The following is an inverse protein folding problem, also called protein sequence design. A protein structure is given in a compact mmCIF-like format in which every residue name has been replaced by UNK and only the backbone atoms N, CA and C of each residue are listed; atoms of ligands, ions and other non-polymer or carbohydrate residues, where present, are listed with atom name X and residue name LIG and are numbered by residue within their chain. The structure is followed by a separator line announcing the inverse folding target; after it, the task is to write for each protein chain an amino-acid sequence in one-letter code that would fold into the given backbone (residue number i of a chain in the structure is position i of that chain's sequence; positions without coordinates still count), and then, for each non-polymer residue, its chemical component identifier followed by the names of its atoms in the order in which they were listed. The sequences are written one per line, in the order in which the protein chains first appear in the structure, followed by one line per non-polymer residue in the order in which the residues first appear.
data_IF_546195414445
#
_entry.id   IF_546195414445
#
_cell.length_a   1.000
_cell.length_b   1.000
_cell.length_c   1.000
_cell.angle_alpha   90.00
_cell.angle_beta   90.00
_cell.angle_gamma   90.00
#
_symmetry.space_group_name_H-M   'P 1'
#
loop_
_entity.id
_entity.type
_entity.pdbx_description
1 polymer ?
#
# COMPACT_ATOMS: atom_id res chain seq x y z
N UNK A 1 24.47 14.39 -4.14
CA UNK A 1 25.33 13.70 -4.06
C UNK A 1 24.76 12.48 -2.59
N UNK A 2 24.17 13.04 -1.29
CA UNK A 2 23.39 12.72 -0.54
C UNK A 2 22.06 11.91 -1.03
N UNK A 3 21.10 12.81 -1.57
CA UNK A 3 20.04 12.27 -2.18
C UNK A 3 20.28 10.76 -3.27
N UNK A 4 21.11 10.80 -3.79
CA UNK A 4 21.00 9.64 -4.63
C UNK A 4 21.51 8.20 -3.68
N UNK A 5 22.28 8.43 -2.72
CA UNK A 5 22.46 7.53 -1.68
C UNK A 5 21.74 6.94 -0.89
N UNK A 6 20.62 7.73 -0.49
CA UNK A 6 19.39 7.76 0.15
C UNK A 6 18.46 7.14 -0.78
N UNK A 7 18.53 7.31 -2.16
CA UNK A 7 17.12 6.99 -3.05
C UNK A 7 17.78 5.27 -3.14
N UNK A 8 19.35 5.10 -3.57
CA UNK A 8 19.48 3.75 -3.45
C UNK A 8 19.35 2.82 -2.48
N UNK A 9 19.49 3.53 -1.49
CA UNK A 9 19.74 2.91 0.30
C UNK A 9 17.79 2.92 0.12
N UNK A 10 16.47 3.32 -0.31
CA UNK A 10 15.40 3.35 -0.03
C UNK A 10 14.87 2.28 -1.28
N UNK A 11 15.68 2.21 -2.54
CA UNK A 11 15.63 0.99 -3.12
C UNK A 11 15.93 -0.48 -2.63
N UNK A 12 17.28 -0.43 -2.02
CA UNK A 12 17.32 -1.54 -1.09
C UNK A 12 16.49 -1.97 -0.10
N UNK A 13 16.01 -1.00 0.53
CA UNK A 13 14.46 -0.88 1.08
C UNK A 13 13.29 -1.33 0.76
N UNK A 14 13.34 -1.16 -0.84
CA UNK A 14 11.91 -1.44 -1.56
C UNK A 14 11.84 -3.17 -2.38
N UNK A 15 13.15 -3.33 -2.23
CA UNK A 15 13.76 -4.57 -2.43
C UNK A 15 13.81 -5.77 -1.07
N UNK A 16 13.78 -5.19 0.34
CA UNK A 16 13.23 -5.76 1.59
C UNK A 16 11.87 -5.86 1.80
N UNK A 17 11.10 -4.90 0.88
CA UNK A 17 9.79 -5.22 0.94
C UNK A 17 8.99 -6.19 -0.33
N UNK A 18 10.25 -6.58 -0.96
CA UNK A 18 9.67 -7.97 -1.63
C UNK A 18 9.71 -9.18 -1.33
N UNK A 19 10.93 -9.32 -0.10
CA UNK A 19 11.06 -9.77 1.02
C UNK A 19 9.84 -10.72 1.70
N UNK A 20 8.67 -9.46 2.26
CA UNK A 20 7.80 -10.16 3.04
C UNK A 20 6.53 -10.35 1.84
N UNK A 21 6.90 -10.60 0.48
CA UNK A 21 5.60 -11.52 0.00
C UNK A 21 5.83 -12.75 0.50
N UNK A 22 5.28 -13.86 0.93
CA UNK A 22 5.49 -15.12 1.36
C UNK A 22 6.32 -15.69 0.03
N UNK A 23 7.97 -14.89 0.05
CA UNK A 23 9.28 -16.19 -0.76
C UNK A 23 8.97 -17.28 -0.20
N UNK A 24 8.40 -18.37 -0.76
CA UNK A 24 8.68 -19.93 -0.98
C UNK A 24 9.36 -19.75 -1.86
N UNK A 25 10.63 -20.13 -1.95
CA UNK A 25 11.53 -20.87 -3.23
C UNK A 25 10.05 -21.71 -4.03
N UNK A 26 9.51 -21.39 -5.08
CA UNK A 26 8.58 -21.93 -5.56
C UNK A 26 9.40 -22.52 -6.99
N UNK A 27 9.74 -23.51 -7.29
CA UNK A 27 10.16 -24.06 -8.49
C UNK A 27 10.09 -23.32 -9.39
N UNK A 28 10.74 -23.05 -10.49
CA UNK A 28 10.53 -21.41 -11.16
C UNK A 28 10.19 -22.37 -12.44
N UNK A 29 9.26 -22.93 -13.07
CA UNK A 29 8.69 -22.86 -14.29
C UNK A 29 6.64 -22.67 -13.80
N UNK A 30 6.36 -23.39 -13.54
CA UNK A 30 4.60 -23.14 -12.62
C UNK A 30 4.63 -21.68 -12.16
N UNK A 31 5.47 -20.90 -11.90
CA UNK A 31 4.80 -20.47 -10.84
C UNK A 31 4.79 -18.83 -11.24
N UNK A 32 5.13 -18.41 -12.56
CA UNK A 32 5.46 -16.98 -13.11
C UNK A 32 3.49 -16.89 -13.55
N UNK A 33 3.26 -18.25 -14.33
CA UNK A 33 1.98 -18.07 -14.64
C UNK A 33 0.89 -17.60 -13.52
N UNK A 34 0.92 -18.71 -12.84
CA UNK A 34 0.45 -18.66 -11.13
C UNK A 34 -0.13 -17.36 -10.59
N UNK A 35 1.14 -16.90 -10.55
CA UNK A 35 1.62 -15.41 -9.91
C UNK A 35 0.92 -14.13 -10.42
N UNK A 36 1.08 -14.53 -12.09
CA UNK A 36 0.45 -13.44 -13.10
C UNK A 36 -1.16 -13.56 -12.80
N UNK A 37 -1.82 -14.88 -12.81
CA UNK A 37 -3.22 -15.16 -12.19
C UNK A 37 -3.79 -14.67 -11.51
N UNK A 38 -2.98 -14.74 -10.06
CA UNK A 38 -3.12 -14.01 -8.86
C UNK A 38 -3.26 -12.70 -8.94
N UNK A 39 -2.30 -11.98 -9.18
CA UNK A 39 -2.46 -10.66 -9.52
C UNK A 39 -3.10 -9.59 -10.27
N UNK A 40 -4.23 -10.47 -11.06
CA UNK A 40 -5.67 -10.37 -11.76
C UNK A 40 -6.51 -10.09 -10.87
N UNK A 41 -6.51 -11.03 -10.23
CA UNK A 41 -7.67 -11.45 -9.12
C UNK A 41 -8.15 -10.04 -8.27
N UNK A 42 -9.50 -9.39 -8.23
CA UNK A 42 -9.77 -8.87 -7.24
C UNK A 42 -9.70 -8.81 -5.74
N UNK A 43 -9.35 -9.96 -5.30
CA UNK A 43 -8.93 -10.04 -3.78
C UNK A 43 -7.58 -9.58 -4.11
N UNK A 44 -6.70 -9.75 -4.65
CA UNK A 44 -4.72 -9.40 -4.78
C UNK A 44 -4.87 -8.19 -4.63
N UNK A 45 -5.98 -7.56 -5.37
CA UNK A 45 -5.88 -5.31 -5.49
C UNK A 45 -6.67 -5.16 -3.86
N UNK A 46 -7.52 -5.35 -3.50
CA UNK A 46 -7.88 -4.90 -2.04
C UNK A 46 -6.92 -5.17 -1.21
N UNK A 47 -6.46 -6.71 -1.10
CA UNK A 47 -5.46 -7.03 -0.15
C UNK A 47 -4.45 -6.55 0.19
N UNK A 48 -3.59 -6.26 -0.78
CA UNK A 48 -2.50 -5.60 -1.30
C UNK A 48 -2.59 -3.64 -1.08
N UNK A 49 -3.77 -3.79 -1.52
CA UNK A 49 -3.92 -2.11 -0.74
C UNK A 49 -3.59 -1.76 0.46
N UNK A 50 -4.58 -2.47 1.20
CA UNK A 50 -4.77 -2.86 2.88
C UNK A 50 -4.03 -3.26 3.45
N UNK A 51 -2.62 -3.95 2.89
CA UNK A 51 -1.61 -4.54 3.12
C UNK A 51 -0.01 -3.31 3.22
N UNK A 52 -0.11 -2.90 2.27
CA UNK A 52 0.61 -1.85 1.63
C UNK A 52 0.43 -0.46 2.89
N UNK A 53 -1.19 -0.21 2.80
CA UNK A 53 -1.27 1.00 4.06
C UNK A 53 -0.82 0.72 5.41
N UNK A 54 -1.50 -0.35 5.80
CA UNK A 54 -1.20 -0.44 7.36
C UNK A 54 0.17 -0.97 7.30
N UNK A 55 0.67 -1.74 7.01
CA UNK A 55 2.22 -2.04 7.00
C UNK A 55 3.11 -0.79 7.11
N UNK A 56 2.84 0.28 6.50
CA UNK A 56 3.51 1.69 6.04
C UNK A 56 3.31 2.61 7.46
N UNK A 57 2.43 2.40 8.25
CA UNK A 57 2.58 2.85 9.78
C UNK A 57 4.00 2.03 10.47
N UNK A 58 3.60 1.00 10.64
CA UNK A 58 4.95 -0.23 11.29
C UNK A 58 6.25 0.01 11.02
N UNK A 59 6.49 0.64 9.61
CA UNK A 59 7.50 0.59 8.55
C UNK A 59 8.09 2.09 8.90
N UNK A 60 7.20 2.98 9.24
CA UNK A 60 7.56 4.54 9.20
C UNK A 60 7.89 4.47 10.55
N UNK A 61 7.62 4.17 11.63
CA UNK A 61 7.43 3.62 13.25
C UNK A 61 9.27 3.29 13.41
N UNK A 62 9.66 2.18 12.35
CA UNK A 62 10.77 1.49 12.45
C UNK A 62 12.13 2.47 11.78
N UNK A 63 11.71 3.09 10.85
CA UNK A 63 12.24 3.79 9.79
C UNK A 63 13.13 4.82 10.64
N UNK A 64 11.98 5.58 11.32
CA UNK A 64 12.23 7.18 12.35
C UNK A 64 13.32 6.53 13.58
N UNK A 65 13.00 5.56 14.18
CA UNK A 65 13.56 5.08 15.26
C UNK A 65 15.00 4.84 14.72
N UNK A 66 15.00 4.61 13.18
CA UNK A 66 16.54 3.93 13.22
C UNK A 66 17.49 5.21 12.37
N UNK A 67 16.46 6.04 12.08
CA UNK A 67 17.45 7.62 12.19
C UNK A 67 17.32 8.43 13.37
N UNK A 68 16.63 8.39 14.30
CA UNK A 68 16.89 8.79 15.75
C UNK A 68 18.07 8.62 15.95
N UNK A 69 18.37 7.45 15.85
CA UNK A 69 19.38 6.81 16.73
C UNK A 69 20.71 6.75 15.77
N UNK A 70 20.79 6.66 14.71
CA UNK A 70 21.86 7.19 13.62
C UNK A 70 21.98 8.93 14.03
N UNK A 71 23.87 9.39 14.18
CA UNK A 71 24.39 10.17 14.88
C UNK A 71 24.18 11.34 13.32
N UNK A 72 23.45 10.90 12.32
CA UNK A 72 23.56 11.57 10.92
C UNK A 72 22.51 12.49 11.04
N UNK A 73 22.29 14.04 10.65
CA UNK A 73 21.74 14.88 10.16
C UNK A 73 20.61 14.65 8.99
N UNK A 74 19.74 14.05 9.72
CA UNK A 74 18.27 13.77 8.52
C UNK A 74 17.13 14.54 8.55
N UNK A 75 16.32 15.13 7.81
CA UNK A 75 15.25 15.54 8.02
C UNK A 75 14.58 14.69 8.19
N UNK A 76 14.00 14.39 9.32
CA UNK A 76 13.06 12.87 9.23
C UNK A 76 12.09 13.20 8.74
N UNK A 77 11.55 14.66 8.76
CA UNK A 77 10.01 15.14 7.70
C UNK A 77 10.30 14.99 6.71
N UNK A 78 11.48 14.62 5.78
CA UNK A 78 11.64 14.57 4.35
C UNK A 78 11.25 12.95 4.20
N UNK A 79 11.82 12.04 4.72
CA UNK A 79 12.11 10.73 4.93
C UNK A 79 10.56 10.21 4.78
N UNK A 80 9.85 11.08 5.93
CA UNK A 80 8.96 10.38 6.44
C UNK A 80 7.15 10.79 4.63
N UNK A 81 7.69 11.76 4.44
CA UNK A 81 7.06 12.04 3.43
C UNK A 81 7.34 11.39 1.72
N UNK A 82 8.32 11.24 1.69
CA UNK A 82 9.17 10.14 0.61
C UNK A 82 8.58 9.21 1.13
N UNK A 83 8.32 8.45 1.88
CA UNK A 83 7.84 7.19 2.37
C UNK A 83 6.47 7.14 1.88
N UNK A 84 5.71 7.67 2.59
CA UNK A 84 4.10 8.23 2.36
C UNK A 84 3.47 7.93 0.34
N UNK A 85 4.88 9.02 0.01
CA UNK A 85 4.30 8.88 -1.45
C UNK A 85 4.83 7.87 -2.45
N UNK A 86 5.72 6.95 -1.81
CA UNK A 86 5.67 5.72 -2.59
C UNK A 86 4.90 5.01 -2.08
N UNK A 87 4.39 4.49 -0.86
CA UNK A 87 3.25 3.56 -0.89
C UNK A 87 1.94 3.99 -0.57
N UNK A 88 1.26 4.95 -0.74
CA UNK A 88 0.27 5.50 -0.93
C UNK A 88 0.38 5.48 -2.92
N UNK A 89 1.59 5.86 -3.66
CA UNK A 89 1.42 5.37 -5.09
C UNK A 89 1.22 4.19 -5.60
N UNK A 90 1.86 3.33 -4.97
CA UNK A 90 2.14 1.97 -5.50
C UNK A 90 0.73 1.11 -4.26
N UNK A 91 0.37 1.77 -3.62
CA UNK A 91 -1.25 1.24 -3.51
C UNK A 91 -2.19 1.74 -4.05
N UNK A 92 -1.93 2.45 -4.48
CA UNK A 92 -3.19 3.43 -6.02
C UNK A 92 -2.94 2.59 -7.31
N UNK A 93 -2.02 1.85 -7.53
CA UNK A 93 -2.00 1.28 -8.62
C UNK A 93 -2.75 -0.35 -8.54
N UNK A 94 -2.83 -0.74 -7.30
CA UNK A 94 -3.74 -1.83 -6.84
C UNK A 94 -5.06 -1.64 -6.93
N UNK A 95 -5.43 -0.50 -6.10
CA UNK A 95 -6.76 -0.37 -5.48
C UNK A 95 -7.74 0.45 -7.06
N UNK A 96 -6.94 1.28 -7.67
CA UNK A 96 -7.64 1.95 -8.84
C UNK A 96 -7.88 0.66 -10.29
N UNK A 97 -7.99 -0.27 -9.84
CA UNK A 97 -8.70 -1.25 -11.08
C UNK A 97 -9.77 -2.00 -10.25
N UNK A 98 -10.18 -1.56 -9.06
CA UNK A 98 -11.49 -1.76 -8.79
C UNK A 98 -12.78 -1.46 -9.44
N UNK A 99 -13.60 -2.05 -9.62
CA UNK A 99 -14.55 -1.61 -9.92
C UNK A 99 -15.94 -2.12 -8.94
N UNK A 100 -16.70 -1.10 -8.18
CA UNK A 100 -17.28 -1.32 -6.98
C UNK A 100 -18.99 -1.83 -7.26
N UNK A 101 -19.37 -2.07 -9.14
CA UNK A 101 -20.18 -2.45 -9.68
C UNK A 101 -20.22 -4.49 -9.75
N UNK A 102 -18.80 -4.79 -9.88
CA UNK A 102 -18.23 -5.77 -10.23
C UNK A 102 -18.27 -6.71 -9.02
N UNK A 103 -19.12 -7.73 -9.74
CA UNK A 103 -19.52 -8.41 -8.05
C UNK A 103 -18.06 -9.52 -7.44
N UNK A 104 -17.16 -9.94 -8.90
CA UNK A 104 -15.88 -9.91 -7.82
C UNK A 104 -14.91 -9.46 -6.78
N UNK A 105 -15.32 -7.67 -7.20
CA UNK A 105 -14.85 -7.09 -6.60
C UNK A 105 -15.67 -6.29 -5.42
N UNK A 106 -16.91 -6.37 -5.14
CA UNK A 106 -17.91 -6.71 -4.18
C UNK A 106 -17.37 -7.83 -3.32
N UNK A 107 -17.49 -8.90 -3.47
CA UNK A 107 -16.74 -10.42 -2.80
C UNK A 107 -15.46 -9.98 -1.92
N UNK A 108 -15.16 -9.16 -2.85
CA UNK A 108 -13.10 -9.10 -2.23
C UNK A 108 -13.55 -7.80 -1.43
N UNK A 109 -14.27 -6.32 -1.32
CA UNK A 109 -14.57 -5.50 -0.61
C UNK A 109 -15.10 -6.34 0.55
N UNK A 110 -16.29 -7.22 0.46
CA UNK A 110 -16.67 -7.93 1.78
C UNK A 110 -15.67 -8.73 2.70
N UNK A 111 -15.02 -9.44 1.91
CA UNK A 111 -14.21 -10.26 2.76
C UNK A 111 -13.01 -9.44 3.98
N UNK A 112 -12.61 -8.21 2.59
CA UNK A 112 -11.60 -7.74 4.10
C UNK A 112 -12.41 -6.37 4.52
N UNK A 113 -13.72 -6.29 4.30
CA UNK A 113 -14.43 -5.28 5.66
C UNK A 113 -14.16 -5.25 7.06
N UNK A 114 -13.24 -4.70 7.20
CA UNK A 114 -12.55 -4.45 8.58
C UNK A 114 -12.49 -2.80 9.12
N UNK A 115 -11.72 -2.81 10.46
CA UNK A 115 -11.82 -1.48 10.72
C UNK A 115 -10.21 -1.33 10.05
N UNK A 116 -9.28 -2.10 10.02
CA UNK A 116 -7.93 -1.75 9.26
C UNK A 116 -8.49 -1.55 7.60
N UNK A 117 -9.08 -2.06 7.10
CA UNK A 117 -9.55 -1.61 5.89
C UNK A 117 -10.31 -0.42 5.61
N UNK A 118 -10.98 0.41 6.34
CA UNK A 118 -11.53 1.57 6.89
C UNK A 118 -11.03 2.72 7.14
N UNK A 119 -9.63 2.46 7.90
CA UNK A 119 -8.74 3.62 8.40
C UNK A 119 -7.47 3.43 7.45
N UNK A 120 -7.12 2.15 6.64
CA UNK A 120 -6.22 2.02 5.17
C UNK A 120 -7.10 3.29 3.97
N UNK A 121 -8.34 3.01 3.91
CA UNK A 121 -8.85 3.98 3.24
C UNK A 121 -9.01 5.38 3.08
N UNK A 122 -9.15 5.98 4.75
CA UNK A 122 -8.94 7.07 5.27
C UNK A 122 -7.78 7.92 5.45
N UNK A 123 -6.22 7.07 5.57
CA UNK A 123 -5.56 7.51 5.42
C UNK A 123 -4.87 7.91 3.80
N UNK A 124 -5.55 7.19 2.72
CA UNK A 124 -5.14 7.25 1.57
C UNK A 124 -6.03 8.33 0.86
N UNK A 125 -7.37 8.50 1.56
CA UNK A 125 -7.99 9.79 1.18
C UNK A 125 -7.25 10.81 1.46
N UNK A 126 -6.71 11.13 2.61
CA UNK A 126 -5.95 12.11 3.57
C UNK A 126 -4.52 12.46 2.75
N UNK A 127 -4.15 11.37 2.57
CA UNK A 127 -2.92 11.60 1.90
C UNK A 127 -3.16 12.67 0.19
N UNK A 128 -4.25 11.70 -0.62
CA UNK A 128 -4.35 12.32 -1.58
C UNK A 128 -5.34 13.59 -2.08
N UNK A 129 -5.42 13.96 -0.97
CA UNK A 129 -6.05 15.69 -0.54
C UNK A 129 -4.91 16.41 -0.52
N UNK A 130 -4.23 16.27 0.43
CA UNK A 130 -3.21 17.22 0.13
C UNK A 130 -2.39 17.26 -0.70
N UNK A 131 -2.50 16.29 -1.67
CA UNK A 131 -2.02 16.48 -3.11
C UNK A 131 -3.04 17.13 -4.07
N UNK A 132 -4.33 17.29 -3.49
CA UNK A 132 -5.61 18.41 -4.16
C UNK A 132 -5.67 17.12 -5.36
N UNK A 133 -5.96 15.40 -5.03
CA UNK A 133 -6.01 14.49 -6.17
C UNK A 133 -7.83 13.90 -5.34
N UNK A 134 -8.47 15.20 -5.92
CA UNK A 134 -9.68 14.44 -5.46
C UNK A 134 -10.47 13.68 -6.32
N UNK A 135 -10.11 13.15 -7.36
CA UNK A 135 -11.02 12.40 -7.87
C UNK A 135 -10.36 10.78 -7.62
N UNK A 136 -9.10 10.81 -6.92
CA UNK A 136 -8.83 9.29 -6.13
C UNK A 136 -9.30 9.46 -4.56
N UNK A 137 -9.49 10.88 -3.79
CA UNK A 137 -10.18 10.59 -2.61
C UNK A 137 -11.69 10.42 -3.06
N UNK A 138 -12.67 10.70 -3.99
CA UNK A 138 -14.18 10.26 -4.37
C UNK A 138 -13.98 9.02 -4.52
N UNK A 139 -12.95 8.19 -5.28
CA UNK A 139 -13.14 7.07 -5.51
C UNK A 139 -12.79 5.91 -4.50
N UNK A 140 -11.51 6.61 -3.18
CA UNK A 140 -11.58 5.63 -2.29
C UNK A 140 -13.15 5.68 -1.41
N UNK A 141 -13.01 6.92 -1.63
CA UNK A 141 -14.83 7.03 -0.52
C UNK A 141 -15.89 6.52 -1.13
N UNK A 142 -15.70 6.22 -2.41
CA UNK A 142 -16.69 5.00 -2.82
C UNK A 142 -16.84 3.38 -2.88
N UNK A 143 -15.59 3.09 -2.20
CA UNK A 143 -15.12 1.81 -1.77
C UNK A 143 -15.18 1.56 -0.36
N UNK A 144 -14.84 3.08 0.40
CA UNK A 144 -15.33 2.85 2.07
C UNK A 144 -16.88 2.63 1.98
N UNK A 145 -17.59 3.63 1.57
CA UNK A 145 -19.20 3.51 1.81
C UNK A 145 -19.46 1.75 1.28
N UNK A 146 -18.99 1.70 0.26
CA UNK A 146 -19.41 0.29 -0.16
C UNK A 146 -19.18 -1.02 1.03
N UNK A 147 -18.06 -1.00 1.78
CA UNK A 147 -17.12 -1.89 2.88
C UNK A 147 -18.18 -1.45 3.74
N UNK A 148 -18.63 -0.34 4.32
CA UNK A 148 -18.97 -0.35 5.45
C UNK A 148 -20.91 -0.47 5.32
N UNK A 149 -21.40 -1.07 4.29
CA UNK A 149 -22.22 -1.90 4.30
C UNK A 149 -22.29 -3.06 4.94
N UNK A 150 -21.09 -3.70 4.81
CA UNK A 150 -20.56 -4.91 5.26
C UNK A 150 -20.37 -5.30 6.21
N UNK A 151 -19.90 -4.39 7.02
CA UNK A 151 -19.46 -3.71 8.36
C UNK A 151 -20.47 -4.72 9.25
N UNK A 152 -20.26 -5.90 9.85
CA UNK A 152 -20.66 -6.65 11.17
C UNK A 152 -21.19 -5.75 12.25
#
# INVERSE_FOLDING_TARGET
MKLKNMYNKMIDMTNIFGLFLPGEELDGNNTSETLNELREKPIFHIGMYKKLVTNHINFNTKVLNFFKNSNQEFDINDIKEAGEYVVFNRAWSYISNVDVKNKGYIDAIKHYSDDKLHTSLDMGIEFFQRDELYERCAFLLKIKKKSLKFKK
#
